data_IF_955832119776
#
_entry.id   IF_955832119776
#
_cell.length_a   1.000
_cell.length_b   1.000
_cell.length_c   1.000
_cell.angle_alpha   90.00
_cell.angle_beta   90.00
_cell.angle_gamma   90.00
#
_symmetry.space_group_name_H-M   'P 1'
#
loop_
_entity.id
_entity.type
_entity.pdbx_description
1 polymer ?
#
# COMPACT_ATOMS: atom_id res chain seq x y z
N UNK A 1 -43.42 -11.54 -10.19
CA UNK A 1 -42.50 -10.01 -10.62
C UNK A 1 -41.66 -9.33 -9.53
N UNK A 2 -40.64 -10.57 -9.11
CA UNK A 2 -39.66 -10.11 -8.31
C UNK A 2 -38.59 -8.88 -8.54
N UNK A 3 -38.94 -7.61 -8.54
CA UNK A 3 -37.72 -6.83 -8.58
C UNK A 3 -36.54 -6.79 -7.83
N UNK A 4 -35.14 -7.40 -8.74
CA UNK A 4 -34.10 -7.45 -7.85
C UNK A 4 -33.66 -6.08 -7.44
N UNK A 5 -33.96 -5.91 -6.08
CA UNK A 5 -33.55 -4.13 -5.24
C UNK A 5 -32.45 -5.05 -4.76
N UNK A 6 -31.52 -4.65 -5.70
CA UNK A 6 -29.86 -5.04 -4.83
C UNK A 6 -30.01 -3.73 -3.57
N UNK A 7 -30.36 -4.54 -2.34
CA UNK A 7 -29.82 -4.08 -1.04
C UNK A 7 -27.93 -3.94 -1.47
N UNK A 8 -27.97 -2.45 -0.72
CA UNK A 8 -26.84 -2.66 -0.50
C UNK A 8 -26.43 -2.58 0.93
N UNK A 9 -25.97 -3.50 1.84
CA UNK A 9 -26.45 -4.32 2.79
C UNK A 9 -25.36 -3.47 3.86
N UNK A 10 -24.01 -3.44 3.01
CA UNK A 10 -22.44 -3.30 4.02
C UNK A 10 -22.90 -1.40 4.39
N UNK A 11 -23.12 -1.06 3.14
CA UNK A 11 -22.79 0.74 3.12
C UNK A 11 -24.29 1.00 4.04
N UNK A 12 -25.32 0.30 3.78
CA UNK A 12 -26.83 1.14 4.70
C UNK A 12 -26.29 1.06 6.52
N UNK A 13 -25.37 -0.37 6.49
CA UNK A 13 -24.87 -0.73 8.03
C UNK A 13 -24.25 0.05 8.70
N UNK A 14 -23.05 0.35 8.04
CA UNK A 14 -22.61 1.24 8.32
C UNK A 14 -22.96 3.04 8.29
N UNK A 15 -24.16 3.48 7.67
CA UNK A 15 -24.59 4.36 7.79
C UNK A 15 -25.60 4.27 9.44
N UNK A 16 -26.01 3.01 9.06
CA UNK A 16 -27.06 3.02 10.54
C UNK A 16 -26.16 3.14 11.90
N UNK A 17 -24.93 2.38 12.06
CA UNK A 17 -24.26 2.66 13.11
C UNK A 17 -23.60 3.92 13.57
N UNK A 18 -23.27 4.53 12.54
CA UNK A 18 -22.87 5.55 12.27
C UNK A 18 -23.49 6.75 13.02
N UNK A 19 -25.04 6.83 12.70
CA UNK A 19 -25.54 7.62 12.92
C UNK A 19 -27.16 7.09 14.18
N UNK A 20 -26.45 5.88 14.48
CA UNK A 20 -27.27 5.39 15.68
C UNK A 20 -28.95 5.12 15.43
N UNK A 21 -28.80 4.56 14.47
CA UNK A 21 -30.33 4.22 14.04
C UNK A 21 -30.32 3.01 12.93
N UNK A 22 -31.72 2.76 12.37
CA UNK A 22 -32.14 1.40 11.84
C UNK A 22 -31.63 1.47 10.72
N UNK A 23 -31.24 0.45 9.80
CA UNK A 23 -30.68 0.31 8.02
C UNK A 23 -31.84 1.00 7.43
N UNK A 24 -33.34 0.48 7.75
CA UNK A 24 -34.48 0.95 7.42
C UNK A 24 -34.59 2.13 7.21
N UNK A 25 -34.44 2.80 8.22
CA UNK A 25 -34.39 4.59 8.44
C UNK A 25 -33.99 5.00 7.37
N UNK A 26 -32.32 4.89 7.50
CA UNK A 26 -31.14 5.09 6.79
C UNK A 26 -31.71 5.03 5.11
N UNK A 27 -31.73 3.83 4.91
CA UNK A 27 -32.40 3.45 3.68
C UNK A 27 -33.27 4.22 2.90
N UNK A 28 -34.34 4.60 4.22
CA UNK A 28 -35.37 5.55 3.58
C UNK A 28 -35.09 7.34 3.49
N UNK A 29 -34.23 7.27 4.32
CA UNK A 29 -33.60 8.93 4.66
C UNK A 29 -32.54 9.23 3.32
N UNK A 30 -32.28 8.25 2.63
CA UNK A 30 -30.93 8.34 1.54
C UNK A 30 -31.58 8.19 0.46
N UNK A 31 -32.90 7.63 0.41
CA UNK A 31 -33.55 6.99 -1.04
C UNK A 31 -33.70 7.93 -2.25
N UNK A 32 -33.66 7.77 -3.22
CA UNK A 32 -33.58 8.43 -4.34
C UNK A 32 -33.97 7.93 -6.11
N UNK A 33 -33.95 8.65 -6.47
CA UNK A 33 -34.44 8.61 -7.96
C UNK A 33 -33.44 9.25 -8.85
N UNK A 34 -32.70 8.48 -9.69
CA UNK A 34 -31.98 9.01 -10.56
C UNK A 34 -31.94 8.68 -12.03
N UNK A 35 -32.33 9.64 -13.12
CA UNK A 35 -32.54 9.11 -14.29
C UNK A 35 -30.93 8.89 -15.13
N UNK A 36 -31.52 8.01 -15.61
CA UNK A 36 -30.19 7.38 -16.77
C UNK A 36 -30.79 7.59 -17.94
N UNK A 37 -29.68 7.24 -19.12
CA UNK A 37 -29.77 7.07 -20.50
C UNK A 37 -30.77 5.75 -20.93
N UNK A 38 -31.36 4.96 -19.78
CA UNK A 38 -32.24 3.70 -19.83
C UNK A 38 -33.09 3.68 -18.72
N UNK A 39 -33.55 5.35 -18.47
CA UNK A 39 -34.35 5.11 -17.90
C UNK A 39 -34.29 5.47 -16.43
N UNK A 40 -35.28 5.66 -15.24
CA UNK A 40 -34.96 5.80 -13.72
C UNK A 40 -34.81 4.91 -13.19
N UNK A 41 -33.83 5.07 -12.39
CA UNK A 41 -33.49 3.91 -11.26
C UNK A 41 -33.20 4.68 -9.65
N UNK A 42 -33.57 3.25 -8.88
CA UNK A 42 -32.81 3.75 -7.37
C UNK A 42 -31.92 3.64 -6.94
N UNK A 43 -31.49 4.89 -6.20
CA UNK A 43 -29.92 4.49 -5.52
C UNK A 43 -30.51 4.98 -4.49
N UNK A 44 -29.21 5.60 -3.46
CA UNK A 44 -28.95 6.26 -2.37
C UNK A 44 -28.17 7.12 -2.37
N UNK A 45 -28.98 8.52 -2.12
CA UNK A 45 -28.13 10.06 -2.42
C UNK A 45 -27.91 11.21 -1.20
N UNK A 46 -26.90 11.19 -0.82
CA UNK A 46 -26.61 12.08 0.21
C UNK A 46 -26.40 13.49 -0.60
N UNK A 47 -27.00 14.79 -0.52
CA UNK A 47 -27.17 15.56 -0.54
C UNK A 47 -26.77 16.89 -0.03
N UNK A 48 -25.51 17.89 0.00
CA UNK A 48 -24.83 19.29 1.19
C UNK A 48 -24.80 20.41 0.26
N UNK A 49 -25.84 21.21 0.65
CA UNK A 49 -25.92 22.33 -0.39
C UNK A 49 -24.42 23.50 0.56
N UNK A 50 -24.01 24.13 -0.47
CA UNK A 50 -23.14 25.38 -0.39
C UNK A 50 -23.60 26.59 -1.12
N UNK A 51 -23.40 27.62 -0.54
CA UNK A 51 -23.67 28.76 -0.45
C UNK A 51 -23.00 29.39 -1.98
N UNK A 52 -23.29 29.73 -2.64
CA UNK A 52 -22.41 29.85 -4.50
C UNK A 52 -21.74 28.87 -4.97
N UNK A 53 -21.98 27.83 -4.66
CA UNK A 53 -21.06 26.60 -5.26
C UNK A 53 -22.26 25.51 -5.16
N UNK A 54 -21.90 24.48 -6.40
CA UNK A 54 -22.45 22.84 -6.99
C UNK A 54 -22.63 22.51 -5.27
N UNK A 55 -23.72 21.96 -5.39
CA UNK A 55 -23.90 20.98 -3.80
C UNK A 55 -22.60 20.04 -3.87
N UNK A 56 -22.33 19.20 -2.39
CA UNK A 56 -22.15 18.02 -2.79
C UNK A 56 -22.90 17.04 -2.88
N UNK A 57 -22.98 16.08 -4.10
CA UNK A 57 -23.61 14.93 -4.06
C UNK A 57 -22.65 13.50 -3.84
N UNK A 58 -23.37 12.63 -3.18
CA UNK A 58 -22.40 11.74 -2.47
C UNK A 58 -23.82 10.38 -2.96
N UNK A 59 -23.46 9.76 -4.36
CA UNK A 59 -24.25 8.88 -4.57
C UNK A 59 -23.76 7.25 -4.95
N UNK A 60 -24.64 6.35 -4.35
CA UNK A 60 -24.43 5.08 -4.35
C UNK A 60 -25.69 4.49 -5.05
N UNK A 61 -25.46 3.78 -5.77
CA UNK A 61 -26.14 3.14 -6.71
C UNK A 61 -26.52 3.87 -8.34
N UNK A 62 -27.51 3.53 -8.88
CA UNK A 62 -28.20 4.55 -10.21
C UNK A 62 -27.28 4.21 -11.33
N UNK A 63 -26.06 3.42 -11.33
CA UNK A 63 -25.26 3.37 -12.49
C UNK A 63 -25.99 2.21 -13.03
N UNK A 64 -26.31 2.04 -14.29
CA UNK A 64 -26.71 0.98 -15.19
C UNK A 64 -25.31 -0.21 -15.50
N UNK A 65 -25.28 -1.49 -14.25
CA UNK A 65 -24.62 -2.49 -14.97
C UNK A 65 -25.27 -2.57 -16.03
N UNK A 66 -25.02 -2.51 -17.15
CA UNK A 66 -25.36 -3.07 -18.82
C UNK A 66 -24.17 -2.90 -19.53
N UNK A 67 -23.52 -4.69 -19.68
CA UNK A 67 -22.46 -4.83 -20.85
C UNK A 67 -23.07 -4.15 -21.82
N UNK A 68 -22.47 -3.11 -22.52
CA UNK A 68 -22.16 -2.23 -23.80
C UNK A 68 -20.72 -3.30 -24.51
N UNK A 69 -21.18 -4.27 -25.52
CA UNK A 69 -20.67 -5.01 -25.67
C UNK A 69 -19.07 -4.28 -27.50
N UNK A 70 -20.40 -2.84 -27.85
CA UNK A 70 -19.74 -2.48 -28.44
C UNK A 70 -18.76 -1.23 -27.76
N UNK A 71 -18.32 -1.13 -26.86
CA UNK A 71 -17.80 0.08 -26.14
C UNK A 71 -16.17 -0.25 -26.51
N UNK A 72 -15.82 0.55 -27.32
CA UNK A 72 -14.52 0.36 -27.36
C UNK A 72 -13.48 0.93 -26.62
N UNK A 73 -12.72 -0.04 -26.06
CA UNK A 73 -11.58 -0.47 -25.03
C UNK A 73 -10.39 0.60 -25.27
N UNK A 74 -10.33 1.06 -24.89
CA UNK A 74 -9.00 2.62 -24.53
C UNK A 74 -8.13 2.13 -23.65
N UNK A 75 -7.27 0.99 -24.07
CA UNK A 75 -6.27 0.72 -23.28
C UNK A 75 -5.33 1.79 -23.30
N UNK A 76 -5.15 2.17 -21.72
CA UNK A 76 -4.13 3.62 -22.24
C UNK A 76 -2.93 3.12 -21.73
N UNK A 77 -2.04 2.46 -22.61
CA UNK A 77 -0.61 2.64 -23.21
C UNK A 77 -0.24 3.51 -21.63
N UNK A 78 -0.18 2.78 -20.57
CA UNK A 78 1.18 3.82 -19.24
C UNK A 78 2.42 4.14 -19.75
N UNK A 79 2.76 5.10 -20.09
CA UNK A 79 4.12 5.38 -19.95
C UNK A 79 5.24 4.92 -19.51
N UNK A 80 6.05 4.08 -19.78
CA UNK A 80 7.09 3.32 -18.48
C UNK A 80 7.21 4.53 -17.15
N UNK A 81 7.18 4.15 -16.31
CA UNK A 81 7.24 4.83 -14.65
C UNK A 81 9.06 5.08 -14.97
N UNK A 82 9.36 6.01 -14.81
CA UNK A 82 10.67 6.15 -14.93
C UNK A 82 10.87 5.87 -13.35
N UNK A 83 10.68 4.22 -13.08
CA UNK A 83 11.50 4.03 -11.67
C UNK A 83 12.94 4.46 -10.95
N UNK A 84 13.47 5.46 -9.98
CA UNK A 84 13.94 5.18 -9.93
C UNK A 84 14.84 3.88 -9.53
N UNK A 85 15.91 3.48 -10.32
CA UNK A 85 16.65 1.97 -9.55
C UNK A 85 16.60 1.81 -8.23
N UNK A 86 16.07 1.09 -7.47
CA UNK A 86 15.91 1.16 -5.96
C UNK A 86 17.35 0.97 -5.61
N UNK A 87 17.38 1.68 -4.14
CA UNK A 87 19.31 1.94 -4.05
C UNK A 87 19.78 0.20 -3.54
N UNK A 88 18.99 -0.48 -3.08
CA UNK A 88 19.21 -1.71 -2.96
C UNK A 88 20.09 -2.40 -3.90
N UNK A 89 19.53 -2.40 -5.18
CA UNK A 89 20.13 -3.27 -6.16
C UNK A 89 21.17 -2.60 -6.42
N UNK A 90 21.46 -1.19 -7.00
CA UNK A 90 22.24 -0.38 -6.52
C UNK A 90 23.63 -0.94 -5.88
N UNK A 91 23.32 -0.45 -5.05
CA UNK A 91 24.28 -1.17 -3.76
C UNK A 91 24.71 -2.40 -3.95
N UNK A 92 23.52 -3.79 -3.90
CA UNK A 92 24.35 -4.78 -4.41
C UNK A 92 25.37 -5.08 -5.54
N UNK A 93 24.78 -4.22 -6.72
CA UNK A 93 25.58 -4.32 -7.93
C UNK A 93 26.52 -3.67 -7.85
N UNK A 94 27.23 -3.11 -6.86
CA UNK A 94 28.03 -2.26 -6.52
C UNK A 94 29.31 -3.72 -5.91
N UNK A 95 28.90 -4.21 -5.06
CA UNK A 95 29.50 -5.50 -4.99
C UNK A 95 30.23 -5.30 -4.09
N UNK A 96 30.19 -4.48 -3.05
CA UNK A 96 31.39 -3.83 -1.82
C UNK A 96 30.48 -3.53 -0.70
N UNK A 97 31.41 -3.95 0.57
CA UNK A 97 31.14 -4.91 1.47
C UNK A 97 30.95 -3.46 2.42
N UNK A 98 29.91 -3.06 2.86
CA UNK A 98 29.56 -1.37 3.44
C UNK A 98 30.38 -1.61 5.08
N UNK A 99 30.79 -2.35 5.34
CA UNK A 99 31.08 -2.43 6.71
C UNK A 99 32.50 -2.56 6.72
N UNK A 100 33.27 -3.31 5.70
CA UNK A 100 35.01 -3.57 5.44
C UNK A 100 35.07 -2.87 4.29
N UNK A 101 34.54 -2.68 3.28
CA UNK A 101 34.91 -2.03 2.09
C UNK A 101 35.49 -3.55 1.04
N UNK A 102 35.65 -4.43 1.41
CA UNK A 102 35.66 -5.34 0.32
C UNK A 102 35.20 -5.76 -0.70
N UNK A 103 35.44 -5.85 -1.81
CA UNK A 103 34.80 -6.21 -3.28
C UNK A 103 35.01 -7.75 -3.10
N UNK A 104 33.82 -8.40 -2.96
CA UNK A 104 33.60 -9.84 -2.76
C UNK A 104 32.29 -10.39 -2.90
N UNK A 105 31.77 -11.60 -2.70
CA UNK A 105 30.48 -11.99 -3.00
C UNK A 105 30.03 -11.29 -1.46
N UNK A 106 28.74 -10.40 -1.96
CA UNK A 106 28.07 -9.93 -0.89
C UNK A 106 26.64 -10.25 -0.46
N UNK A 107 25.87 -10.43 0.65
CA UNK A 107 25.02 -10.59 1.13
C UNK A 107 24.29 -9.41 1.63
N UNK A 108 22.83 -9.36 1.66
CA UNK A 108 22.34 -8.02 2.46
C UNK A 108 21.91 -8.82 3.69
N UNK A 109 22.33 -8.55 5.01
CA UNK A 109 22.16 -8.21 6.68
C UNK A 109 20.33 -7.51 6.47
N UNK A 110 19.38 -8.44 6.76
CA UNK A 110 18.72 -7.30 7.47
C UNK A 110 17.12 -7.66 8.92
N UNK A 111 17.13 -6.27 8.99
CA UNK A 111 16.35 -6.29 10.27
C UNK A 111 15.18 -6.04 10.35
N UNK A 112 14.41 -6.42 11.23
CA UNK A 112 12.57 -6.55 11.36
C UNK A 112 12.30 -4.63 11.19
N UNK A 113 13.67 -4.30 12.43
CA UNK A 113 12.57 -2.79 12.95
C UNK A 113 14.46 -1.73 13.26
N UNK A 114 14.24 -0.65 12.77
CA UNK A 114 15.56 0.03 13.08
C UNK A 114 15.49 0.40 14.58
N UNK A 115 14.16 0.44 15.12
CA UNK A 115 14.51 0.49 16.82
C UNK A 115 14.88 -0.73 17.56
N UNK A 116 15.03 -1.78 17.31
CA UNK A 116 15.48 -3.10 17.75
C UNK A 116 17.23 -3.37 17.31
N UNK A 117 17.63 -2.14 16.90
CA UNK A 117 19.03 -2.04 16.94
C UNK A 117 20.23 -1.53 18.66
N UNK A 118 19.11 -1.70 19.68
CA UNK A 118 19.57 -0.98 20.65
C UNK A 118 19.88 0.50 21.00
N UNK A 119 19.76 0.78 21.96
CA UNK A 119 20.19 2.12 22.15
C UNK A 119 21.45 2.63 22.20
N UNK A 120 21.57 3.84 21.44
CA UNK A 120 22.82 4.40 20.42
C UNK A 120 23.94 4.35 22.13
N UNK A 121 25.53 3.90 22.10
CA UNK A 121 25.95 4.04 23.13
C UNK A 121 26.97 2.73 22.81
N UNK A 122 28.36 2.78 23.90
CA UNK A 122 29.17 1.92 23.51
C UNK A 122 28.84 0.55 23.61
N UNK A 123 27.88 -0.25 24.26
CA UNK A 123 27.20 -1.37 23.99
C UNK A 123 26.55 -1.80 22.70
N UNK A 124 26.43 -0.37 21.82
CA UNK A 124 25.83 -1.49 20.56
C UNK A 124 27.25 -1.60 19.74
N UNK A 125 27.21 -2.96 19.00
CA UNK A 125 27.55 -3.06 18.00
C UNK A 125 27.99 -2.55 16.27
N UNK A 126 29.55 -2.21 16.11
CA UNK A 126 29.61 -0.95 14.94
C UNK A 126 28.36 -1.43 13.63
N UNK A 127 28.50 -2.51 13.16
CA UNK A 127 27.69 -3.09 12.08
C UNK A 127 25.67 -2.37 12.46
N UNK A 128 25.44 -1.77 13.79
CA UNK A 128 24.10 -1.38 14.05
C UNK A 128 24.66 -0.01 14.13
N UNK A 129 25.05 0.32 14.87
CA UNK A 129 25.63 2.01 14.63
C UNK A 129 25.68 2.54 12.60
N UNK A 130 25.86 1.52 12.09
CA UNK A 130 26.22 1.39 10.76
C UNK A 130 24.53 1.78 10.30
N UNK A 131 23.91 0.98 10.28
CA UNK A 131 22.69 0.51 9.87
C UNK A 131 21.61 2.18 10.32
N UNK A 132 22.15 2.31 11.86
CA UNK A 132 21.13 3.43 12.38
C UNK A 132 21.32 4.77 11.60
N UNK A 133 22.50 4.97 11.50
CA UNK A 133 23.26 6.45 10.83
C UNK A 133 22.60 5.80 8.97
N UNK A 134 22.96 5.23 8.70
CA UNK A 134 22.30 5.23 7.29
C UNK A 134 20.49 5.23 7.09
N UNK A 135 19.60 5.19 8.09
CA UNK A 135 18.47 4.62 8.30
C UNK A 135 18.08 3.75 7.62
N UNK A 136 18.86 2.75 7.45
CA UNK A 136 18.24 1.62 6.56
C UNK A 136 18.07 0.21 7.08
N UNK A 137 17.43 -0.53 6.89
CA UNK A 137 17.48 -1.91 7.50
C UNK A 137 17.84 -2.82 6.93
N UNK A 138 18.76 -2.47 5.82
CA UNK A 138 19.47 -3.22 5.29
C UNK A 138 21.18 -2.92 5.16
N UNK A 139 22.15 -3.72 5.15
CA UNK A 139 23.37 -3.84 5.05
C UNK A 139 23.99 -4.78 4.00
N UNK A 140 24.85 -3.85 3.57
CA UNK A 140 24.99 -4.84 2.47
C UNK A 140 26.40 -5.69 2.77
N UNK A 141 26.53 -6.57 3.10
CA UNK A 141 28.10 -7.04 3.83
C UNK A 141 28.49 -8.35 3.26
N UNK A 142 29.68 -8.83 3.51
CA UNK A 142 30.62 -9.72 2.88
C UNK A 142 30.39 -11.14 3.52
N UNK A 143 30.26 -12.46 3.52
CA UNK A 143 29.99 -13.74 4.25
C UNK A 143 30.62 -13.72 5.19
N UNK A 144 31.73 -13.27 5.84
CA UNK A 144 32.83 -12.86 7.21
C UNK A 144 31.93 -11.91 8.06
N UNK A 145 31.58 -10.68 7.43
CA UNK A 145 30.88 -9.68 7.94
C UNK A 145 29.50 -10.03 8.45
N UNK A 146 29.00 -10.43 7.56
CA UNK A 146 27.44 -11.70 7.62
C UNK A 146 27.54 -12.30 9.06
N UNK A 147 28.52 -13.38 8.94
CA UNK A 147 28.69 -14.02 10.15
C UNK A 147 29.17 -13.59 11.19
N UNK A 148 29.94 -12.56 11.32
CA UNK A 148 30.17 -12.06 12.66
C UNK A 148 29.35 -11.20 13.42
N UNK A 149 28.52 -10.48 12.32
CA UNK A 149 26.77 -10.30 12.77
C UNK A 149 26.14 -10.76 13.43
N UNK A 150 25.89 -12.55 13.09
CA UNK A 150 25.16 -13.15 13.88
C UNK A 150 25.87 -13.81 14.67
N UNK A 151 27.00 -13.64 15.31
CA UNK A 151 27.44 -14.33 16.36
C UNK A 151 27.73 -15.67 15.68
N UNK A 152 28.15 -15.96 14.44
CA UNK A 152 28.69 -17.33 13.74
C UNK A 152 30.31 -17.14 13.16
N UNK A 153 31.07 -17.33 14.56
CA UNK A 153 32.46 -17.06 13.48
C UNK A 153 32.54 -17.48 12.21
N UNK A 154 32.79 -16.81 11.10
CA UNK A 154 33.24 -17.51 9.84
C UNK A 154 34.25 -18.19 9.87
N UNK A 155 34.06 -19.64 9.19
CA UNK A 155 35.28 -20.82 8.99
C UNK A 155 35.85 -19.93 7.75
N UNK A 156 37.24 -19.86 7.49
CA UNK A 156 37.93 -19.37 6.22
C UNK A 156 37.72 -20.62 5.33
N UNK A 157 37.38 -20.04 3.88
CA UNK A 157 37.27 -20.78 3.08
C UNK A 157 39.08 -21.41 2.58
N UNK A 158 39.05 -22.52 2.43
CA UNK A 158 40.18 -23.03 2.34
C UNK A 158 40.47 -22.67 0.90
N UNK A 159 41.66 -21.38 0.52
CA UNK A 159 41.89 -21.46 -0.83
C UNK A 159 42.79 -22.84 -0.98
N UNK A 160 43.05 -23.46 -2.24
CA UNK A 160 43.39 -24.29 -2.93
C UNK A 160 44.19 -23.45 -4.28
#
# INVERSE_FOLDING_TARGET
MSTITGKAPSMLMTLANKHRSSVSKMARKYAATTETPHGPRKCFEARVERIGRKPLVGRFGGIPLRQNKKTVVTDRQLAPVSTKRKELVTRLLAGRCESCGRIDGVEVHHVAKLADLGKPGPDRPPWADLMAARHRKTLVVCASCHADIHGRRSVPAFTE
#
